data_IF_093306734224
#
_entry.id   IF_093306734224
#
_cell.length_a   1.000
_cell.length_b   1.000
_cell.length_c   1.000
_cell.angle_alpha   90.00
_cell.angle_beta   90.00
_cell.angle_gamma   90.00
#
_symmetry.space_group_name_H-M   'P 1'
#
loop_
_entity.id
_entity.type
_entity.pdbx_description
1 polymer ?
#
# COMPACT_ATOMS: atom_id res chain seq x y z
N UNK A 1 20.95 -0.39 -33.43
CA UNK A 1 19.94 -0.28 -32.20
C UNK A 1 18.81 0.95 -31.75
N UNK A 2 18.00 0.85 -32.36
CA UNK A 2 16.43 1.60 -32.73
C UNK A 2 16.24 2.10 -30.61
N UNK A 3 16.39 2.44 -30.12
CA UNK A 3 16.03 3.15 -29.32
C UNK A 3 14.54 3.50 -28.98
N UNK A 4 13.26 2.57 -29.58
CA UNK A 4 11.93 3.25 -29.37
C UNK A 4 11.75 3.70 -27.73
N UNK A 5 11.48 4.84 -27.56
CA UNK A 5 11.19 5.59 -26.33
C UNK A 5 9.43 4.93 -26.66
N UNK A 6 9.11 4.46 -25.47
CA UNK A 6 7.90 4.10 -25.27
C UNK A 6 6.95 5.23 -25.03
N UNK A 7 5.93 5.41 -25.51
CA UNK A 7 4.94 6.42 -25.13
C UNK A 7 3.67 5.67 -23.84
N UNK A 8 3.77 6.39 -23.34
CA UNK A 8 3.12 5.95 -21.77
C UNK A 8 2.02 4.97 -22.07
N UNK A 9 1.09 5.08 -23.47
CA UNK A 9 0.34 4.76 -23.75
C UNK A 9 1.03 2.62 -23.77
N UNK A 10 1.93 2.43 -24.69
CA UNK A 10 1.95 0.97 -25.31
C UNK A 10 3.23 0.42 -24.77
N UNK A 11 3.64 0.95 -23.39
CA UNK A 11 4.92 -0.19 -23.16
C UNK A 11 4.31 -1.31 -22.23
N UNK A 12 3.95 -2.53 -23.45
CA UNK A 12 3.68 -3.83 -22.89
C UNK A 12 5.30 -4.46 -22.79
N UNK A 13 5.28 -5.46 -21.79
CA UNK A 13 6.60 -6.37 -21.48
C UNK A 13 6.48 -7.33 -22.92
N UNK A 14 7.81 -8.20 -22.65
CA UNK A 14 8.07 -9.30 -23.90
C UNK A 14 6.84 -10.22 -23.77
N UNK A 15 5.75 -10.55 -22.50
CA UNK A 15 5.37 -11.11 -22.81
C UNK A 15 3.38 -10.83 -23.04
N UNK A 16 3.64 -9.26 -23.39
CA UNK A 16 2.26 -8.71 -23.59
C UNK A 16 1.39 -7.84 -22.37
N UNK A 17 1.88 -8.31 -20.88
CA UNK A 17 1.24 -7.68 -19.94
C UNK A 17 1.83 -6.43 -19.92
N UNK A 18 0.59 -5.36 -19.27
CA UNK A 18 0.61 -4.08 -19.28
C UNK A 18 1.93 -3.83 -17.94
N UNK A 19 3.29 -2.81 -18.12
CA UNK A 19 4.03 -2.55 -17.27
C UNK A 19 3.65 -2.76 -15.69
N UNK A 20 3.51 -3.47 -14.98
CA UNK A 20 3.68 -3.06 -13.68
C UNK A 20 4.01 -1.46 -12.94
N UNK A 21 3.01 -0.39 -12.41
CA UNK A 21 3.15 0.42 -12.23
C UNK A 21 4.32 0.73 -11.07
N UNK A 22 5.33 1.42 -10.95
CA UNK A 22 6.49 1.18 -9.95
C UNK A 22 5.97 2.68 -9.14
N UNK A 23 7.41 2.84 -8.20
CA UNK A 23 6.97 3.80 -7.11
C UNK A 23 6.99 5.41 -7.85
N UNK A 24 5.95 6.33 -7.34
CA UNK A 24 6.06 7.18 -8.69
C UNK A 24 5.17 7.58 -9.56
N UNK A 25 5.08 6.10 -10.24
CA UNK A 25 4.35 6.34 -11.45
C UNK A 25 2.55 6.86 -10.83
N UNK A 26 1.30 7.16 -11.92
CA UNK A 26 -0.14 7.29 -11.51
C UNK A 26 -0.53 5.90 -11.25
N UNK A 27 -1.46 5.75 -10.19
CA UNK A 27 -1.84 4.39 -10.05
C UNK A 27 -2.81 4.49 -11.29
N UNK A 28 -2.57 3.23 -11.85
CA UNK A 28 -3.57 2.60 -13.53
C UNK A 28 -5.06 2.50 -12.63
N UNK A 29 -5.74 3.34 -13.42
CA UNK A 29 -7.66 3.53 -13.49
C UNK A 29 -8.28 2.71 -13.34
N UNK A 30 -9.15 2.47 -13.10
CA UNK A 30 -10.01 1.00 -13.30
C UNK A 30 -11.58 1.61 -12.98
N UNK A 31 -12.63 0.71 -13.45
CA UNK A 31 -13.73 0.39 -13.01
C UNK A 31 -14.26 -0.91 -12.97
N UNK A 32 -15.09 -1.27 -11.69
CA UNK A 32 -14.56 -2.32 -11.22
C UNK A 32 -16.36 -2.76 -10.84
N UNK A 33 -16.84 -4.10 -10.73
CA UNK A 33 -18.10 -4.59 -9.76
C UNK A 33 -17.31 -5.14 -8.75
N UNK A 34 -17.87 -4.33 -7.31
CA UNK A 34 -17.34 -5.15 -5.83
C UNK A 34 -18.49 -5.55 -5.29
N UNK A 35 -18.10 -6.47 -3.92
CA UNK A 35 -18.81 -6.50 -3.19
C UNK A 35 -20.05 -5.37 -2.41
N UNK A 36 -19.62 -3.79 -3.06
CA UNK A 36 -20.43 -3.22 -2.27
C UNK A 36 -21.22 -2.23 -3.29
N UNK A 37 -20.70 -2.80 -4.69
CA UNK A 37 -21.38 -1.89 -5.95
C UNK A 37 -20.15 -1.79 -7.00
N UNK A 38 -20.59 -0.92 -8.05
CA UNK A 38 -19.66 -0.94 -8.68
C UNK A 38 -18.99 0.65 -8.23
N UNK A 39 -17.27 0.28 -8.50
CA UNK A 39 -16.29 1.58 -8.08
C UNK A 39 -16.05 1.99 -9.26
N UNK A 40 -15.01 3.38 -9.28
CA UNK A 40 -14.39 4.22 -10.38
C UNK A 40 -13.15 4.27 -9.38
N UNK A 41 -11.79 3.61 -9.59
CA UNK A 41 -10.87 4.49 -9.30
C UNK A 41 -9.98 5.63 -10.14
N UNK A 42 -10.06 6.21 -10.24
CA UNK A 42 -9.76 6.63 -8.44
C UNK A 42 -10.66 8.19 -8.46
N UNK A 43 -11.66 8.30 -9.02
CA UNK A 43 -12.81 9.69 -8.83
C UNK A 43 -13.11 9.14 -7.36
N UNK A 44 -13.65 7.88 -7.33
CA UNK A 44 -14.42 7.51 -6.00
C UNK A 44 -13.56 7.67 -4.86
N UNK A 45 -12.48 7.76 -4.66
CA UNK A 45 -11.38 7.67 -3.78
C UNK A 45 -10.21 9.18 -3.70
N UNK A 46 -11.17 10.25 -3.98
CA UNK A 46 -10.46 11.53 -4.46
C UNK A 46 -9.71 12.06 -2.80
N UNK A 47 -8.75 12.46 -2.61
CA UNK A 47 -7.97 13.07 -1.04
C UNK A 47 -7.61 12.29 -0.40
N UNK A 48 -8.25 10.73 -0.76
CA UNK A 48 -7.59 9.46 -0.28
C UNK A 48 -6.42 8.79 -0.15
N UNK A 49 -5.96 8.21 0.83
CA UNK A 49 -5.02 7.18 0.66
C UNK A 49 -5.79 5.81 0.36
N UNK A 50 -5.16 5.01 -0.58
CA UNK A 50 -5.61 4.09 -0.64
C UNK A 50 -4.86 2.87 -0.91
N UNK A 51 -5.12 1.50 0.13
CA UNK A 51 -4.44 0.35 0.05
C UNK A 51 -5.30 -0.91 -0.93
N UNK A 52 -4.98 -0.86 -2.13
CA UNK A 52 -5.47 -2.05 -3.06
C UNK A 52 -4.67 -2.80 -2.81
N UNK A 53 -5.04 -4.34 -2.31
CA UNK A 53 -4.42 -5.23 -2.09
C UNK A 53 -4.98 -6.60 -2.79
N UNK A 54 -4.29 -7.41 -3.00
CA UNK A 54 -4.89 -9.04 -3.68
C UNK A 54 -4.34 -10.18 -2.80
N UNK A 55 -5.65 -11.02 -2.97
CA UNK A 55 -5.85 -12.17 -2.41
C UNK A 55 -5.79 -13.52 -3.16
N UNK A 56 -5.61 -14.52 -3.44
CA UNK A 56 -5.01 -15.63 -4.30
C UNK A 56 -6.36 -16.37 -4.50
N UNK A 57 -7.16 -16.39 -3.64
CA UNK A 57 -8.59 -17.06 -3.97
C UNK A 57 -9.48 -16.97 -3.14
N UNK A 58 -10.89 -16.91 -2.61
CA UNK A 58 -12.06 -16.80 -1.72
C UNK A 58 -11.70 -18.76 -1.40
N UNK A 59 -12.60 -18.70 0.12
CA UNK A 59 -12.31 -20.07 0.76
C UNK A 59 -11.29 -20.78 0.96
N UNK A 60 -10.29 -19.82 0.92
CA UNK A 60 -8.64 -20.64 1.26
C UNK A 60 -8.40 -20.18 2.72
N UNK A 61 -7.85 -21.06 3.78
CA UNK A 61 -7.29 -20.54 5.15
C UNK A 61 -6.18 -19.60 4.61
N UNK A 62 -4.96 -18.98 4.17
CA UNK A 62 -4.70 -17.81 4.50
C UNK A 62 -5.52 -16.27 4.34
N UNK A 63 -5.96 -16.57 3.13
CA UNK A 63 -7.04 -15.24 2.38
C UNK A 63 -7.88 -15.17 3.56
N UNK A 64 -8.24 -16.33 4.16
CA UNK A 64 -9.78 -15.98 5.15
C UNK A 64 -9.14 -14.80 6.56
N UNK A 65 -7.72 -15.73 6.87
CA UNK A 65 -7.19 -14.84 8.26
C UNK A 65 -7.19 -13.46 7.83
N UNK A 66 -6.64 -13.30 6.85
CA UNK A 66 -6.34 -12.19 6.18
C UNK A 66 -7.18 -11.02 6.13
N UNK A 67 -8.49 -11.07 5.51
CA UNK A 67 -9.76 -10.95 5.17
C UNK A 67 -10.48 -10.53 6.86
N UNK A 68 -10.34 -11.76 7.63
CA UNK A 68 -10.70 -11.40 9.41
C UNK A 68 -9.58 -10.86 9.88
N UNK A 69 -8.24 -10.20 9.82
CA UNK A 69 -7.31 -9.80 9.95
C UNK A 69 -7.97 -8.08 9.05
N UNK A 70 -8.15 -7.87 8.25
CA UNK A 70 -8.63 -6.50 7.94
C UNK A 70 -9.70 -5.88 8.40
N UNK A 71 -11.14 -6.68 8.52
CA UNK A 71 -12.18 -6.44 9.33
C UNK A 71 -11.85 -5.91 10.22
N UNK A 72 -11.33 -6.25 11.35
CA UNK A 72 -10.64 -5.22 12.87
C UNK A 72 -10.05 -3.87 12.48
N UNK A 73 -9.19 -3.71 11.57
CA UNK A 73 -8.59 -2.67 11.30
C UNK A 73 -9.06 -1.79 10.79
N UNK A 74 -10.08 -1.84 10.00
CA UNK A 74 -10.88 -0.73 9.39
C UNK A 74 -10.65 0.38 9.69
N UNK A 75 -11.16 0.84 10.77
CA UNK A 75 -11.56 1.97 11.69
C UNK A 75 -10.12 2.65 11.95
N UNK A 76 -8.90 1.69 11.83
CA UNK A 76 -7.47 2.23 11.82
C UNK A 76 -7.44 3.10 10.97
N UNK A 77 -7.31 2.45 9.72
CA UNK A 77 -7.36 2.67 8.25
C UNK A 77 -7.91 4.04 7.99
N UNK A 78 -9.45 3.87 8.27
CA UNK A 78 -9.91 5.34 8.10
C UNK A 78 -9.59 6.40 9.04
N UNK A 79 -9.33 6.12 10.46
CA UNK A 79 -8.65 7.32 11.45
C UNK A 79 -7.60 7.71 10.70
N UNK A 80 -6.57 7.11 9.74
CA UNK A 80 -5.29 7.10 8.60
C UNK A 80 -6.14 8.02 7.58
N UNK A 81 -7.02 8.38 6.89
CA UNK A 81 -7.46 8.70 5.95
C UNK A 81 -7.58 7.86 4.92
N UNK A 82 -7.13 6.50 5.16
CA UNK A 82 -7.11 5.55 4.02
C UNK A 82 -8.54 4.20 3.87
N UNK A 83 -8.48 4.47 2.73
CA UNK A 83 -9.50 2.86 2.48
C UNK A 83 -8.69 1.85 2.18
N UNK A 84 -9.58 1.10 1.91
CA UNK A 84 -9.27 -0.25 1.83
C UNK A 84 -9.95 -0.92 0.43
N UNK A 85 -9.37 -1.23 -0.33
CA UNK A 85 -9.77 -1.89 -1.75
C UNK A 85 -8.93 -3.42 -1.47
N UNK A 86 -9.77 -4.48 -1.82
CA UNK A 86 -9.46 -5.69 -1.85
C UNK A 86 -10.22 -6.65 -3.64
N UNK A 87 -9.14 -7.39 -3.73
CA UNK A 87 -9.04 -8.25 -5.77
C UNK A 87 -8.23 -9.60 -5.74
N UNK A 88 -9.76 -10.19 -6.18
CA UNK A 88 -9.32 -11.56 -6.71
C UNK A 88 -10.02 -11.98 -8.07
N UNK A 89 -9.89 -13.04 -8.28
CA UNK A 89 -10.46 -13.37 -9.97
C UNK A 89 -11.53 -14.34 -9.55
N UNK A 90 -11.54 -14.25 -8.01
CA UNK A 90 -13.13 -14.96 -7.88
C UNK A 90 -14.27 -14.00 -8.45
N UNK A 91 -15.56 -14.49 -8.51
CA UNK A 91 -16.74 -14.22 -8.77
C UNK A 91 -17.65 -13.22 -7.71
N UNK A 92 -18.25 -12.05 -7.94
CA UNK A 92 -19.25 -11.38 -6.82
C UNK A 92 -19.69 -12.45 -5.70
N UNK A 93 -20.45 -13.61 -6.42
CA UNK A 93 -21.02 -14.49 -5.96
C UNK A 93 -20.16 -15.40 -4.72
N UNK A 94 -19.10 -15.61 -4.98
CA UNK A 94 -17.64 -16.36 -4.73
C UNK A 94 -17.88 -15.46 -2.79
N UNK A 95 -17.48 -14.12 -3.63
CA UNK A 95 -16.82 -12.64 -2.49
C UNK A 95 -18.32 -12.93 -1.27
N UNK A 96 -19.42 -12.83 -1.76
CA UNK A 96 -20.42 -12.12 -1.12
C UNK A 96 -20.81 -14.02 0.12
N UNK A 97 -20.53 -14.84 -1.02
CA UNK A 97 -21.07 -16.32 0.14
C UNK A 97 -19.79 -16.45 1.25
N UNK A 98 -18.59 -16.09 0.77
CA UNK A 98 -16.98 -16.30 1.31
C UNK A 98 -17.48 -15.21 2.34
N UNK A 99 -17.73 -14.02 2.27
CA UNK A 99 -17.71 -13.17 3.45
C UNK A 99 -18.41 -13.14 4.70
N UNK A 100 -19.78 -13.58 4.08
CA UNK A 100 -21.00 -14.47 4.88
C UNK A 100 -20.31 -15.74 5.98
N UNK A 101 -20.03 -16.28 5.41
CA UNK A 101 -19.12 -17.48 5.81
C UNK A 101 -17.96 -17.17 6.75
N UNK A 102 -17.06 -16.39 6.07
CA UNK A 102 -16.07 -15.69 7.84
C UNK A 102 -16.41 -15.13 8.94
N UNK A 103 -17.56 -14.09 8.06
CA UNK A 103 -18.29 -13.68 9.44
C UNK A 103 -19.52 -14.51 10.62
N UNK A 104 -19.99 -15.89 9.81
CA UNK A 104 -20.69 -16.62 11.00
C UNK A 104 -19.87 -17.73 11.47
N UNK A 105 -18.76 -17.90 10.87
CA UNK A 105 -17.84 -19.10 11.58
C UNK A 105 -16.46 -18.96 11.94
N UNK A 106 -16.04 -17.96 11.52
CA UNK A 106 -14.36 -17.80 12.06
C UNK A 106 -14.41 -16.66 12.84
N UNK A 107 -13.31 -17.10 13.49
CA UNK A 107 -12.75 -16.87 15.11
C UNK A 107 -11.00 -16.85 15.12
N UNK A 108 -10.63 -16.18 14.70
CA UNK A 108 -9.49 -15.59 14.70
C UNK A 108 -8.64 -14.09 15.00
N UNK A 109 -7.68 -14.39 15.97
CA UNK A 109 -7.22 -13.19 16.58
C UNK A 109 -7.70 -12.36 17.48
N UNK A 110 -8.22 -11.43 16.95
CA UNK A 110 -9.05 -10.37 17.62
C UNK A 110 -10.47 -10.02 16.70
N UNK A 111 -10.64 -10.77 15.70
CA UNK A 111 -11.83 -11.17 15.07
C UNK A 111 -12.99 -12.60 15.51
N UNK A 112 -13.89 -11.99 15.57
CA UNK A 112 -15.01 -12.26 16.46
C UNK A 112 -16.39 -11.96 15.48
N UNK A 113 -16.58 -12.27 14.42
CA UNK A 113 -17.60 -12.24 13.25
C UNK A 113 -17.78 -10.74 13.10
N UNK A 114 -17.18 -9.78 13.05
CA UNK A 114 -16.99 -8.40 12.32
C UNK A 114 -17.51 -8.17 10.82
N UNK A 115 -18.66 -6.95 10.48
CA UNK A 115 -18.55 -7.25 8.74
C UNK A 115 -17.44 -6.93 8.03
N UNK A 116 -17.11 -7.41 7.00
CA UNK A 116 -16.25 -6.92 6.38
C UNK A 116 -16.73 -5.53 5.57
N UNK A 117 -16.17 -4.30 5.87
CA UNK A 117 -16.79 -3.15 5.40
C UNK A 117 -16.13 -2.37 4.62
N UNK A 118 -14.97 -3.51 3.78
CA UNK A 118 -14.76 -2.85 2.43
C UNK A 118 -14.86 -3.68 1.00
N UNK A 119 -14.47 -2.79 -0.03
CA UNK A 119 -15.41 -3.43 -1.38
C UNK A 119 -13.88 -4.53 -1.93
N UNK A 120 -14.50 -5.61 -2.30
CA UNK A 120 -13.39 -6.37 -2.79
C UNK A 120 -14.16 -6.67 -4.23
N UNK A 121 -12.99 -6.69 -5.08
CA UNK A 121 -13.31 -6.46 -6.83
C UNK A 121 -13.45 -8.04 -7.22
N UNK A 122 -14.72 -8.01 -7.74
CA UNK A 122 -14.64 -9.50 -8.89
C UNK A 122 -13.99 -9.28 -10.05
N UNK A 123 -12.26 -9.59 -10.00
CA UNK A 123 -11.85 -9.54 -11.35
C UNK A 123 -11.55 -10.85 -11.94
N UNK A 124 -12.27 -11.29 -12.24
CA UNK A 124 -12.73 -12.60 -13.23
C UNK A 124 -12.05 -12.59 -14.62
N UNK A 125 -11.68 -11.42 -15.36
CA UNK A 125 -11.44 -10.98 -16.67
C UNK A 125 -9.83 -10.41 -16.10
N UNK A 126 -9.18 -10.76 -14.76
CA UNK A 126 -7.77 -10.53 -14.56
C UNK A 126 -7.64 -8.97 -14.93
N UNK A 127 -8.55 -7.51 -15.85
CA UNK A 127 -8.07 -6.98 -15.65
C UNK A 127 -7.36 -5.34 -14.89
N UNK A 128 -7.62 -5.77 -13.61
CA UNK A 128 -7.52 -4.61 -12.62
C UNK A 128 -6.06 -5.79 -11.92
N UNK A 129 -5.84 -6.86 -11.87
CA UNK A 129 -4.93 -8.10 -11.46
C UNK A 129 -3.45 -7.65 -12.80
N UNK A 130 -3.92 -7.32 -13.91
CA UNK A 130 -2.63 -7.65 -14.93
C UNK A 130 -2.30 -5.79 -14.64
N UNK A 131 -3.52 -5.10 -14.71
CA UNK A 131 -2.97 -3.32 -14.84
C UNK A 131 -1.98 -3.14 -13.30
N UNK A 132 -2.00 -4.17 -12.35
CA UNK A 132 -1.34 -3.71 -11.47
C UNK A 132 -0.22 -5.16 -11.50
N UNK A 133 0.22 -6.08 -12.04
CA UNK A 133 1.52 -6.76 -12.07
C UNK A 133 1.41 -7.85 -10.53
N UNK A 134 0.13 -8.07 -10.53
CA UNK A 134 -0.35 -8.68 -9.61
C UNK A 134 -0.87 -10.66 -9.79
N UNK A 135 -0.65 -10.47 -11.37
CA UNK A 135 -0.83 -11.88 -11.77
C UNK A 135 0.95 -12.22 -12.32
N UNK A 136 1.26 -13.48 -11.67
CA UNK A 136 2.92 -13.44 -11.72
C UNK A 136 2.74 -14.84 -12.36
N UNK A 137 3.24 -15.51 -13.59
CA UNK A 137 3.38 -16.63 -14.07
C UNK A 137 3.74 -17.17 -13.42
N UNK A 138 4.58 -17.01 -13.15
CA UNK A 138 5.95 -17.95 -12.79
C UNK A 138 5.14 -18.76 -11.23
N UNK A 139 4.38 -17.75 -10.69
CA UNK A 139 3.84 -18.04 -9.01
C UNK A 139 2.29 -18.26 -9.43
N UNK A 140 1.75 -18.02 -10.17
CA UNK A 140 0.10 -18.56 -10.65
C UNK A 140 -0.29 -17.58 -12.13
N UNK A 141 -0.66 -18.55 -12.98
CA UNK A 141 -1.04 -17.67 -13.87
C UNK A 141 -2.82 -17.27 -14.55
N UNK A 142 -3.55 -18.30 -13.22
CA UNK A 142 -4.78 -17.92 -12.76
C UNK A 142 -5.25 -17.28 -11.55
N UNK A 143 -4.34 -16.98 -10.59
CA UNK A 143 -4.50 -16.44 -9.49
C UNK A 143 -3.79 -15.22 -9.42
N UNK A 144 -3.72 -13.91 -8.33
CA UNK A 144 -3.63 -13.10 -8.40
C UNK A 144 -2.25 -13.55 -6.85
N UNK A 145 -1.23 -12.61 -7.18
CA UNK A 145 0.15 -12.63 -5.55
C UNK A 145 -0.74 -11.90 -4.93
N UNK A 146 -0.16 -12.12 -3.21
CA UNK A 146 -0.54 -11.18 -2.51
C UNK A 146 0.31 -9.86 -1.94
N UNK A 147 -0.10 -9.10 -3.12
CA UNK A 147 0.39 -7.80 -3.42
C UNK A 147 -0.73 -7.06 -2.56
N UNK A 148 0.19 -5.61 -2.03
CA UNK A 148 -0.30 -4.80 -1.41
C UNK A 148 0.10 -3.28 -1.93
N UNK A 149 -0.57 -2.34 -2.68
CA UNK A 149 0.19 -0.97 -2.83
C UNK A 149 -0.97 -0.50 -2.16
N UNK A 150 0.04 1.32 -2.05
CA UNK A 150 0.31 2.29 -0.93
C UNK A 150 0.16 3.31 -2.30
N UNK A 151 -1.18 3.99 -2.06
CA UNK A 151 -1.68 4.93 -3.30
C UNK A 151 -2.12 6.15 -1.94
N UNK A 152 -1.44 7.25 -2.46
CA UNK A 152 -1.13 8.32 -1.96
C UNK A 152 -2.59 9.49 -2.37
N UNK A 153 -3.43 10.45 -2.11
CA UNK A 153 -4.27 11.35 -2.63
C UNK A 153 -4.29 12.10 -3.65
N UNK A 154 -3.02 11.71 -4.46
CA UNK A 154 -2.31 12.35 -5.59
C UNK A 154 -2.66 10.65 -6.69
N UNK A 155 -3.08 10.14 -6.21
CA UNK A 155 -3.12 8.77 -7.01
C UNK A 155 -1.63 8.28 -7.46
N UNK A 156 -0.58 8.30 -6.77
CA UNK A 156 0.49 7.77 -6.94
C UNK A 156 0.56 6.73 -6.25
N UNK A 157 1.29 5.68 -6.97
CA UNK A 157 1.83 4.17 -6.16
C UNK A 157 3.47 4.92 -5.40
N UNK A 158 3.07 4.80 -3.40
CA UNK A 158 4.25 5.21 -2.95
C UNK A 158 4.91 4.40 -2.64
N UNK A 159 4.44 3.34 -2.27
CA UNK A 159 4.96 1.62 -2.26
C UNK A 159 4.36 0.19 -2.48
N UNK A 160 5.42 -0.85 -2.75
CA UNK A 160 4.35 -1.91 -3.33
C UNK A 160 5.35 -3.03 -2.20
N UNK A 161 4.36 -3.82 -1.18
CA UNK A 161 4.47 -5.22 -0.96
C UNK A 161 4.30 -6.47 -1.80
N UNK A 162 4.90 -7.05 -2.09
CA UNK A 162 4.38 -8.92 -2.15
C UNK A 162 5.10 -9.72 -1.25
N UNK A 163 4.21 -10.72 -1.54
CA UNK A 163 4.20 -12.17 -0.97
C UNK A 163 3.87 -13.35 -1.56
N UNK A 164 4.32 -13.81 -1.62
CA UNK A 164 3.77 -15.92 -2.11
C UNK A 164 2.77 -15.95 -1.76
N UNK A 165 2.11 -17.19 -2.68
CA UNK A 165 0.47 -17.78 -2.29
C UNK A 165 0.43 -17.87 -0.62
N UNK A 166 1.43 -18.80 -0.67
CA UNK A 166 1.83 -19.07 0.84
C UNK A 166 1.96 -18.93 2.27
N UNK A 167 2.07 -17.29 2.11
CA UNK A 167 2.41 -16.53 3.30
C UNK A 167 1.48 -15.74 3.31
N UNK A 168 0.78 -15.19 4.59
CA UNK A 168 0.04 -14.10 4.69
C UNK A 168 0.80 -13.21 5.30
N UNK A 169 0.49 -11.79 5.48
CA UNK A 169 0.89 -10.47 5.34
C UNK A 169 1.13 -10.03 6.43
N UNK A 170 2.28 -9.33 7.04
CA UNK A 170 2.00 -8.56 8.39
C UNK A 170 1.12 -7.04 8.05
N UNK A 171 0.09 -7.00 9.32
CA UNK A 171 -1.23 -5.96 9.08
C UNK A 171 -0.08 -4.80 10.12
N UNK A 172 0.26 -5.10 10.76
CA UNK A 172 1.22 -4.30 11.31
C UNK A 172 2.52 -3.14 10.59
N UNK A 173 3.19 -4.13 9.77
CA UNK A 173 4.39 -3.63 8.80
C UNK A 173 3.15 -2.48 7.63
N UNK A 174 1.67 -3.11 7.09
CA UNK A 174 0.92 -2.28 6.66
C UNK A 174 0.89 -1.04 6.94
N UNK A 175 0.38 -1.22 8.54
CA UNK A 175 -0.03 0.22 8.83
C UNK A 175 1.40 1.14 9.61
N UNK A 176 2.16 0.59 9.86
CA UNK A 176 3.74 1.04 9.93
C UNK A 176 4.40 1.93 8.41
N UNK A 177 4.15 1.07 7.56
CA UNK A 177 4.73 1.84 6.37
C UNK A 177 3.53 2.74 5.82
N UNK A 178 2.15 2.78 6.00
CA UNK A 178 1.39 3.68 5.55
C UNK A 178 1.74 4.97 6.77
N UNK A 179 2.16 5.11 7.68
CA UNK A 179 2.14 5.87 8.24
C UNK A 179 3.58 6.82 8.90
N UNK A 180 4.35 5.66 8.11
CA UNK A 180 6.34 5.97 7.68
C UNK A 180 5.85 7.29 6.58
N UNK A 181 5.04 6.80 5.57
CA UNK A 181 4.63 7.62 4.07
C UNK A 181 3.89 9.08 4.22
N UNK A 182 2.84 9.11 5.77
CA UNK A 182 2.17 10.31 5.57
C UNK A 182 2.95 11.34 6.73
N UNK A 183 3.82 10.97 7.67
CA UNK A 183 4.68 11.48 8.48
C UNK A 183 5.98 11.67 7.47
N UNK A 184 6.25 11.52 6.35
CA UNK A 184 7.56 12.26 5.82
C UNK A 184 6.65 13.24 4.27
N UNK A 185 6.03 12.43 4.11
CA UNK A 185 4.58 13.99 3.46
C UNK A 185 4.17 14.80 4.07
N UNK A 186 3.50 14.63 5.67
CA UNK A 186 3.48 16.03 6.12
C UNK A 186 4.59 16.87 7.32
N UNK A 187 5.65 16.25 7.30
CA UNK A 187 6.51 16.99 8.40
C UNK A 187 7.98 17.31 7.14
N UNK A 188 8.43 16.62 5.97
CA UNK A 188 9.02 16.95 5.19
C UNK A 188 10.21 16.24 5.69
N UNK A 189 10.06 15.12 5.99
CA UNK A 189 11.49 14.63 6.87
C UNK A 189 11.66 13.08 6.08
N UNK A 190 12.18 12.14 6.88
CA UNK A 190 12.70 10.81 6.70
C UNK A 190 12.69 10.29 7.67
N UNK A 191 11.86 9.03 7.63
CA UNK A 191 11.94 7.95 9.15
C UNK A 191 13.15 6.77 8.59
N UNK A 192 13.86 6.36 9.78
CA UNK A 192 14.67 5.71 9.76
C UNK A 192 14.05 4.44 9.80
N UNK A 193 15.65 3.23 9.44
CA UNK A 193 15.02 1.95 9.67
C UNK A 193 14.23 1.46 10.73
N UNK A 194 13.38 1.01 10.76
CA UNK A 194 12.51 0.18 12.41
C UNK A 194 11.88 1.11 11.95
N UNK A 195 11.51 2.41 11.81
CA UNK A 195 10.47 3.58 12.94
C UNK A 195 9.35 2.79 12.92
N UNK A 196 9.11 3.44 13.96
CA UNK A 196 7.28 3.27 14.02
C UNK A 196 7.07 5.05 14.67
N UNK A 197 5.81 5.12 14.71
CA UNK A 197 4.72 5.84 15.14
C UNK A 197 5.15 6.83 16.65
N UNK A 198 5.96 7.59 16.84
CA UNK A 198 6.49 8.25 18.19
C UNK A 198 8.00 8.59 17.73
N UNK A 199 8.38 7.82 17.45
CA UNK A 199 9.91 7.66 17.38
C UNK A 199 10.57 8.78 16.69
N UNK A 200 11.92 8.64 16.51
CA UNK A 200 12.71 10.45 16.20
C UNK A 200 12.49 10.23 15.05
N UNK A 201 12.54 11.38 14.07
CA UNK A 201 12.78 11.39 12.24
C UNK A 201 13.87 11.85 12.15
N UNK A 202 14.82 11.35 10.66
CA UNK A 202 15.94 11.95 10.60
C UNK A 202 15.36 13.28 9.48
N UNK A 203 16.20 14.31 9.79
CA UNK A 203 16.06 15.68 9.42
C UNK A 203 17.80 15.70 7.70
N UNK A 204 16.75 16.13 6.76
CA UNK A 204 17.86 15.62 5.35
C UNK A 204 19.60 16.79 5.69
N UNK A 205 20.45 15.85 4.61
CA UNK A 205 21.24 16.73 5.02
C UNK A 205 21.29 18.01 4.53
N UNK A 206 22.60 18.57 5.20
CA UNK A 206 22.66 19.99 4.61
C UNK A 206 22.61 20.33 3.31
N UNK A 207 22.00 21.49 2.02
CA UNK A 207 22.77 21.83 1.26
C UNK A 207 23.58 22.37 0.65
N UNK A 208 23.69 23.43 1.81
CA UNK A 208 24.71 24.63 1.21
C UNK A 208 25.67 24.46 2.67
N UNK A 209 26.85 25.46 2.24
CA UNK A 209 28.06 25.04 3.22
C UNK A 209 28.08 25.93 4.66
N UNK A 210 26.97 26.89 4.29
CA UNK A 210 26.84 27.59 5.75
C UNK A 210 25.74 26.61 6.66
N UNK A 211 24.55 25.59 6.27
CA UNK A 211 24.16 24.96 6.67
C UNK A 211 24.68 23.91 7.26
N UNK A 212 25.85 23.27 6.76
CA UNK A 212 26.55 22.71 7.08
C UNK A 212 27.42 23.08 8.31
N UNK A 213 27.96 23.77 8.64
CA UNK A 213 29.02 24.62 9.25
C UNK A 213 28.26 25.50 10.40
N UNK A 214 26.63 25.47 9.94
CA UNK A 214 25.95 25.61 11.86
C UNK A 214 25.61 24.20 12.44
N UNK A 215 25.65 23.06 11.46
CA UNK A 215 25.35 21.98 12.12
C UNK A 215 26.72 21.58 12.93
N UNK A 216 27.95 21.72 12.48
CA UNK A 216 29.16 21.36 12.77
C UNK A 216 29.63 21.83 14.13
N UNK A 217 28.49 23.50 14.19
CA UNK A 217 29.06 24.31 15.31
C UNK A 217 27.90 23.75 16.81
N UNK A 218 26.97 22.87 16.10
CA UNK A 218 25.85 22.24 16.76
C UNK A 218 24.59 23.77 17.22
N UNK A 219 24.91 24.90 16.19
CA UNK A 219 23.73 25.40 16.67
C UNK A 219 22.68 24.81 16.11
N UNK A 220 21.32 25.34 16.58
CA UNK A 220 20.06 25.32 16.83
C UNK A 220 19.63 25.47 14.66
N UNK A 221 19.84 24.76 14.25
CA UNK A 221 18.64 24.92 12.52
C UNK A 221 17.12 24.93 12.74
N UNK A 222 16.94 26.07 12.71
CA UNK A 222 15.35 26.79 12.93
C UNK A 222 14.83 26.26 13.96
N UNK A 223 13.52 26.08 14.64
CA UNK A 223 13.10 26.00 16.09
C UNK A 223 13.26 24.77 16.53
N UNK A 224 14.02 23.81 15.82
CA UNK A 224 14.14 22.51 16.34
C UNK A 224 15.51 22.19 16.47
N UNK A 225 15.20 21.34 18.06
CA UNK A 225 16.21 20.62 18.26
C UNK A 225 16.81 19.19 17.85
N UNK A 226 18.08 19.48 17.24
CA UNK A 226 18.66 18.59 16.28
C UNK A 226 19.49 17.87 16.94
N UNK A 227 18.98 16.16 17.06
CA UNK A 227 20.20 15.29 17.93
C UNK A 227 21.32 15.48 16.48
N UNK A 228 21.94 15.19 16.68
CA UNK A 228 23.59 14.76 15.65
C UNK A 228 23.88 13.77 16.32
N UNK A 229 24.43 12.48 15.69
CA UNK A 229 25.61 11.70 16.44
C UNK A 229 26.62 11.77 16.07
N UNK A 230 27.45 13.09 16.29
CA UNK A 230 28.80 13.24 15.91
C UNK A 230 29.23 13.69 14.39
N UNK A 231 27.85 13.52 13.90
CA UNK A 231 28.15 13.73 11.86
C UNK A 231 27.24 14.60 11.81
N UNK A 232 27.12 15.64 10.46
CA UNK A 232 26.19 16.67 10.11
C UNK A 232 25.37 16.12 9.19
N UNK A 233 25.50 14.68 9.15
CA UNK A 233 24.17 14.38 7.84
C UNK A 233 23.46 13.30 8.62
N UNK A 234 23.70 12.87 10.21
CA UNK A 234 22.92 11.98 10.59
C UNK A 234 22.24 12.91 11.73
N UNK A 235 21.49 13.48 11.51
CA UNK A 235 20.95 14.13 12.86
C UNK A 235 19.50 14.07 12.84
N UNK A 236 18.84 13.79 13.69
CA UNK A 236 17.43 13.31 14.09
C UNK A 236 16.67 14.62 14.82
N UNK A 237 15.26 14.34 14.84
CA UNK A 237 14.65 15.65 15.92
C UNK A 237 13.34 14.54 16.29
N UNK A 238 12.34 14.60 17.42
CA UNK A 238 10.88 14.52 17.85
C UNK A 238 10.22 15.63 16.63
N UNK A 239 9.58 14.82 16.34
CA UNK A 239 7.39 15.87 15.79
C UNK A 239 6.76 16.17 16.93
#
# INVERSE_FOLDING_TARGET
MNNEICNEETCHDVWGYNRMPLIGDKAPDFVAETTQGTIRFPEDYEGKWVILFSHPADFTPVCTSEIATFATLVDDFKALNTELIGVSVDSISSHVAWLKSIQDHVKFNAYDGQPVSFPIIADMKMDVAKKYGMIQPHASDTKAVRAVFFIDPKHKVRAVIYYPLSNGRSFSEIKRLLQALQTTDQYGVSTPADWNPGDPVLVGAPTTMSELKSREAGEKVGKDDLECSGTWYFCRKRL
#
